data_IF_709966154478
#
_entry.id   IF_709966154478
#
_cell.length_a   1.000
_cell.length_b   1.000
_cell.length_c   1.000
_cell.angle_alpha   90.00
_cell.angle_beta   90.00
_cell.angle_gamma   90.00
#
_symmetry.space_group_name_H-M   'P 1'
#
loop_
_entity.id
_entity.type
_entity.pdbx_description
1 polymer ?
#
# COMPACT_ATOMS: atom_id res chain seq x y z
N UNK A 1 -33.10 -2.21 9.68
CA UNK A 1 -33.29 -4.23 9.40
C UNK A 1 -32.15 -4.16 7.89
N UNK A 2 -31.43 -5.60 8.27
CA UNK A 2 -30.47 -5.44 7.31
C UNK A 2 -28.36 -5.46 7.65
N UNK A 3 -27.82 -5.70 7.69
CA UNK A 3 -27.60 -7.37 8.77
C UNK A 3 -26.17 -7.06 9.33
N UNK A 4 -25.61 -7.62 10.46
CA UNK A 4 -24.82 -8.04 10.80
C UNK A 4 -23.81 -8.59 10.23
N UNK A 5 -22.66 -8.30 10.28
CA UNK A 5 -20.92 -9.69 10.39
C UNK A 5 -20.57 -8.60 9.92
N UNK A 6 -19.30 -8.12 11.17
CA UNK A 6 -17.87 -8.00 11.08
C UNK A 6 -17.03 -8.34 12.17
N UNK A 7 -17.18 -9.66 12.86
CA UNK A 7 -16.25 -10.22 13.59
C UNK A 7 -15.79 -11.65 12.77
N UNK A 8 -13.76 -11.22 12.63
CA UNK A 8 -13.33 -12.34 12.45
C UNK A 8 -11.94 -11.30 12.28
N UNK A 9 -10.55 -11.99 13.42
CA UNK A 9 -9.48 -12.23 13.27
C UNK A 9 -8.71 -10.63 13.02
N UNK A 10 -8.09 -10.30 14.44
CA UNK A 10 -7.15 -9.38 14.81
C UNK A 10 -6.43 -10.27 15.81
N UNK A 11 -5.63 -10.99 15.14
CA UNK A 11 -4.32 -11.74 15.86
C UNK A 11 -3.34 -10.82 15.42
N UNK A 12 -2.42 -10.22 16.91
CA UNK A 12 -1.09 -10.45 16.95
C UNK A 12 -0.15 -10.98 17.89
N UNK A 13 0.71 -11.63 17.84
CA UNK A 13 1.84 -12.11 18.60
C UNK A 13 1.17 -12.59 19.93
N UNK A 14 1.33 -14.49 20.14
CA UNK A 14 1.81 -14.65 21.61
C UNK A 14 4.05 -14.58 21.48
N UNK A 15 4.08 -13.66 22.89
CA UNK A 15 5.11 -13.60 22.69
C UNK A 15 5.76 -15.22 23.36
N UNK A 16 7.00 -15.74 23.12
CA UNK A 16 7.39 -17.16 23.66
C UNK A 16 7.60 -17.10 25.12
N UNK A 17 7.45 -17.57 25.77
CA UNK A 17 7.65 -17.69 27.03
C UNK A 17 9.23 -17.99 27.22
N UNK A 18 10.13 -17.33 27.64
CA UNK A 18 11.64 -17.77 27.90
C UNK A 18 10.97 -19.14 29.16
N UNK A 19 11.07 -20.15 28.58
CA UNK A 19 11.44 -21.79 29.12
C UNK A 19 12.88 -21.79 29.64
N UNK A 20 13.35 -21.51 30.81
CA UNK A 20 14.11 -21.83 31.45
C UNK A 20 14.89 -23.68 31.48
N UNK A 21 15.59 -23.86 31.03
CA UNK A 21 16.02 -25.10 30.98
C UNK A 21 17.12 -25.45 31.11
N UNK A 22 17.60 -24.93 32.18
CA UNK A 22 19.14 -25.33 32.58
C UNK A 22 19.16 -27.03 33.10
N UNK A 23 19.19 -28.03 32.76
CA UNK A 23 19.23 -29.40 32.98
C UNK A 23 20.74 -29.54 32.98
N UNK A 24 20.25 -30.47 34.25
CA UNK A 24 21.58 -31.74 34.79
C UNK A 24 23.08 -31.00 34.80
N UNK A 25 23.06 -30.92 35.97
CA UNK A 25 24.57 -32.05 36.81
C UNK A 25 24.10 -32.19 38.46
N UNK A 26 23.79 -32.94 38.47
CA UNK A 26 23.57 -33.05 39.90
C UNK A 26 24.63 -34.66 39.73
N UNK A 27 25.73 -34.48 40.30
CA UNK A 27 26.81 -35.71 41.25
C UNK A 27 27.09 -34.94 42.21
N UNK A 28 26.15 -35.68 43.33
CA UNK A 28 26.28 -35.75 44.68
C UNK A 28 27.64 -36.56 45.24
N UNK A 29 28.27 -36.94 45.92
CA UNK A 29 29.01 -37.73 46.81
C UNK A 29 30.49 -38.17 46.62
N UNK A 30 31.35 -36.99 46.88
CA UNK A 30 32.47 -37.89 47.93
C UNK A 30 32.26 -38.31 49.21
N UNK A 31 32.15 -39.30 49.16
CA UNK A 31 32.40 -39.97 51.06
C UNK A 31 33.55 -41.17 51.02
N UNK A 32 34.48 -40.95 51.74
CA UNK A 32 35.71 -41.84 51.59
C UNK A 32 35.52 -43.22 52.10
N UNK A 33 36.20 -44.39 52.08
CA UNK A 33 35.80 -45.52 52.30
C UNK A 33 37.42 -46.51 52.87
N UNK A 34 38.17 -46.24 53.69
CA UNK A 34 39.27 -46.79 54.37
C UNK A 34 38.82 -48.34 54.36
N UNK A 35 39.92 -49.46 53.66
CA UNK A 35 39.81 -50.38 54.60
C UNK A 35 39.84 -51.85 53.59
N UNK A 36 41.04 -52.45 53.12
CA UNK A 36 41.38 -53.69 53.36
C UNK A 36 40.54 -54.93 52.29
N UNK A 37 41.54 -55.65 52.20
CA UNK A 37 41.80 -56.98 51.75
C UNK A 37 43.18 -57.59 50.66
N UNK A 38 43.89 -58.52 50.95
CA UNK A 38 44.85 -58.65 50.33
C UNK A 38 44.38 -59.80 48.85
N UNK A 39 45.77 -59.80 48.29
CA UNK A 39 46.04 -60.69 47.63
C UNK A 39 47.76 -60.72 47.02
N UNK A 40 48.70 -61.26 47.22
CA UNK A 40 49.70 -61.64 47.48
C UNK A 40 49.88 -62.87 46.09
N UNK A 41 50.72 -61.95 45.55
CA UNK A 41 51.48 -62.56 44.09
C UNK A 41 52.97 -61.83 43.76
N UNK A 42 54.07 -62.11 44.31
CA UNK A 42 55.08 -62.42 44.00
C UNK A 42 55.33 -63.34 43.15
N UNK A 43 54.90 -63.03 42.08
CA UNK A 43 55.40 -64.09 41.09
C UNK A 43 55.99 -63.93 40.33
N UNK A 44 57.25 -64.28 40.27
CA UNK A 44 58.15 -64.42 38.88
C UNK A 44 58.68 -63.37 37.63
N UNK A 45 59.89 -62.79 38.39
CA UNK A 45 61.12 -62.36 37.85
C UNK A 45 61.83 -63.37 36.94
N UNK A 46 61.49 -64.06 36.11
CA UNK A 46 62.04 -64.83 35.64
C UNK A 46 61.97 -64.00 33.99
N UNK A 47 64.12 -63.60 34.17
CA UNK A 47 64.72 -63.56 33.13
C UNK A 47 65.40 -64.32 32.77
N UNK A 48 64.97 -65.64 32.26
CA UNK A 48 66.08 -66.37 31.52
C UNK A 48 66.06 -66.63 29.90
N UNK A 49 67.38 -65.52 29.38
CA UNK A 49 67.76 -65.89 28.05
C UNK A 49 68.26 -67.44 27.79
N UNK A 50 67.27 -68.24 26.92
CA UNK A 50 67.73 -69.32 26.39
C UNK A 50 68.52 -69.23 24.80
N UNK A 51 69.36 -68.55 24.85
CA UNK A 51 69.93 -68.71 23.31
C UNK A 51 69.61 -70.10 22.61
N UNK A 52 68.71 -70.77 21.98
CA UNK A 52 69.45 -71.65 20.68
C UNK A 52 70.13 -71.44 20.42
N UNK A 53 71.50 -71.58 20.11
CA UNK A 53 72.41 -71.55 19.07
C UNK A 53 72.02 -72.41 17.52
N UNK A 54 71.74 -71.71 16.89
CA UNK A 54 71.34 -72.26 14.84
C UNK A 54 71.51 -70.84 14.08
N UNK A 55 72.16 -70.72 13.20
CA UNK A 55 72.80 -69.40 12.65
C UNK A 55 71.45 -69.22 11.75
N UNK A 56 70.96 -68.11 11.58
CA UNK A 56 70.61 -67.02 10.32
C UNK A 56 70.62 -65.84 11.41
N UNK A 57 71.30 -64.72 10.49
CA UNK A 57 70.88 -63.19 10.98
C UNK A 57 70.24 -62.65 12.07
N UNK A 58 70.92 -62.35 12.91
CA UNK A 58 70.65 -61.53 14.58
C UNK A 58 69.93 -59.96 13.67
N UNK A 59 68.15 -59.60 13.12
CA UNK A 59 67.37 -58.80 13.83
C UNK A 59 66.39 -58.82 14.37
N UNK A 60 66.30 -57.94 15.09
CA UNK A 60 65.21 -57.56 16.16
C UNK A 60 63.40 -58.12 16.08
N UNK A 61 63.04 -59.05 16.26
CA UNK A 61 61.85 -59.79 15.25
C UNK A 61 61.23 -58.75 15.09
N UNK A 62 60.85 -57.84 15.67
CA UNK A 62 59.24 -56.66 14.76
C UNK A 62 60.16 -56.18 14.14
N UNK A 63 61.19 -56.07 13.73
CA UNK A 63 62.00 -55.40 12.60
C UNK A 63 62.44 -56.38 11.28
N UNK A 64 61.91 -57.70 11.40
CA UNK A 64 62.71 -58.59 10.26
C UNK A 64 62.50 -57.91 9.00
N UNK A 65 63.25 -57.63 7.90
CA UNK A 65 62.54 -57.23 6.63
C UNK A 65 62.13 -58.18 5.74
N UNK A 66 61.96 -59.28 5.61
CA UNK A 66 61.16 -60.75 5.81
C UNK A 66 59.66 -60.83 5.60
N UNK A 67 59.58 -60.04 6.93
CA UNK A 67 57.73 -59.83 6.53
C UNK A 67 57.21 -58.47 6.62
N UNK A 68 57.76 -57.39 5.85
CA UNK A 68 57.23 -55.75 5.34
C UNK A 68 56.23 -56.05 4.22
N UNK A 69 57.09 -56.83 3.10
CA UNK A 69 56.42 -57.43 1.97
C UNK A 69 55.05 -57.61 2.14
N UNK A 70 54.60 -58.68 3.02
CA UNK A 70 53.53 -59.10 3.79
C UNK A 70 52.60 -58.06 4.21
N UNK A 71 53.09 -57.62 5.03
CA UNK A 71 52.25 -56.13 5.92
C UNK A 71 52.26 -54.69 4.81
N UNK A 72 53.00 -54.45 3.68
CA UNK A 72 52.48 -53.72 2.48
C UNK A 72 51.51 -54.32 1.91
N UNK A 73 51.65 -55.25 1.63
CA UNK A 73 50.61 -56.30 0.57
C UNK A 73 49.04 -55.82 1.44
N UNK A 74 49.10 -56.33 2.42
CA UNK A 74 48.11 -56.03 3.20
C UNK A 74 47.26 -54.67 3.55
N UNK A 75 48.45 -53.77 3.79
CA UNK A 75 48.09 -52.38 3.65
C UNK A 75 47.92 -51.65 2.21
N UNK A 76 48.27 -52.16 1.31
CA UNK A 76 47.95 -51.76 0.32
C UNK A 76 46.39 -52.35 -0.06
N UNK A 77 46.14 -53.58 0.37
CA UNK A 77 45.15 -54.42 -0.12
C UNK A 77 43.71 -53.52 0.87
N UNK A 78 44.21 -53.00 2.29
CA UNK A 78 43.03 -52.56 3.15
C UNK A 78 42.69 -51.34 2.60
N UNK A 79 43.82 -50.22 2.00
CA UNK A 79 44.12 -48.90 1.91
C UNK A 79 43.00 -48.94 0.49
N UNK A 80 43.45 -49.40 -0.25
CA UNK A 80 42.83 -49.76 -1.44
C UNK A 80 41.03 -50.10 -1.42
N UNK A 81 40.88 -50.98 -0.52
CA UNK A 81 39.41 -51.24 0.03
C UNK A 81 38.61 -50.01 0.18
N UNK A 82 39.06 -49.83 1.31
CA UNK A 82 38.97 -48.23 1.85
C UNK A 82 38.81 -46.96 1.22
N UNK A 83 39.69 -46.99 -0.34
CA UNK A 83 39.63 -45.51 -0.91
C UNK A 83 38.92 -46.32 -1.92
N UNK A 84 38.21 -47.48 -2.22
CA UNK A 84 37.06 -47.61 -2.99
C UNK A 84 35.72 -47.58 -2.12
N UNK A 85 35.53 -47.66 -1.29
CA UNK A 85 34.68 -47.42 -0.45
C UNK A 85 34.12 -45.34 -0.11
N UNK A 86 35.26 -45.00 0.34
CA UNK A 86 35.06 -43.48 0.16
C UNK A 86 35.12 -42.50 -1.07
N UNK A 87 35.42 -43.40 -2.41
CA UNK A 87 35.59 -42.81 -3.30
C UNK A 87 34.11 -42.89 -3.86
N UNK A 88 33.26 -44.27 -3.90
CA UNK A 88 32.36 -44.49 -3.98
C UNK A 88 30.92 -44.42 -3.29
N UNK A 89 31.13 -43.89 -1.99
CA UNK A 89 30.03 -43.97 -0.85
C UNK A 89 30.11 -42.22 -0.45
N UNK A 90 31.06 -41.96 0.27
CA UNK A 90 31.50 -41.12 1.04
C UNK A 90 31.44 -39.69 0.36
N UNK A 91 32.27 -39.80 -0.60
CA UNK A 91 32.50 -38.33 -1.21
C UNK A 91 31.22 -37.88 -2.49
N UNK A 92 30.35 -38.78 -3.28
CA UNK A 92 29.03 -38.73 -3.86
C UNK A 92 28.41 -38.72 -2.90
N UNK A 93 27.66 -39.21 -1.75
CA UNK A 93 26.61 -38.27 -0.40
C UNK A 93 27.50 -37.05 -0.13
N UNK A 94 28.50 -36.63 0.35
CA UNK A 94 28.85 -35.30 0.19
C UNK A 94 28.87 -34.14 -1.01
N UNK A 95 29.02 -34.27 -1.93
CA UNK A 95 28.85 -33.95 -3.10
C UNK A 95 27.20 -33.61 -3.68
N UNK A 96 26.03 -34.67 -3.32
CA UNK A 96 24.57 -35.03 -3.35
C UNK A 96 23.89 -33.20 -2.36
N UNK A 97 24.53 -33.62 -1.14
CA UNK A 97 24.52 -32.58 0.14
C UNK A 97 24.69 -31.58 -0.43
N UNK A 98 25.69 -31.07 -1.06
CA UNK A 98 26.44 -29.79 -1.37
C UNK A 98 25.44 -29.14 -3.00
N UNK A 99 25.55 -30.17 -3.26
CA UNK A 99 24.32 -29.54 -4.87
C UNK A 99 23.28 -29.38 -3.98
N UNK A 100 22.22 -30.29 -3.60
CA UNK A 100 21.00 -29.77 -2.71
C UNK A 100 21.06 -28.23 -2.16
N UNK A 101 22.10 -28.38 -1.26
CA UNK A 101 21.93 -26.62 -0.79
C UNK A 101 22.47 -25.67 -1.96
N UNK A 102 22.99 -25.47 -2.21
CA UNK A 102 23.52 -25.23 -3.54
C UNK A 102 22.32 -24.70 -4.68
N UNK A 103 21.28 -26.09 -4.80
CA UNK A 103 20.07 -25.57 -5.48
C UNK A 103 18.82 -24.89 -5.31
N UNK A 104 18.92 -25.41 -3.89
CA UNK A 104 17.94 -24.70 -2.53
C UNK A 104 18.26 -23.11 -2.51
N UNK A 105 19.84 -22.91 -2.44
CA UNK A 105 20.08 -21.42 -2.79
C UNK A 105 19.75 -20.53 -3.77
N UNK A 106 20.39 -21.05 -4.80
CA UNK A 106 19.90 -20.68 -6.15
C UNK A 106 18.32 -20.20 -6.33
N UNK A 107 17.68 -21.37 -5.91
CA UNK A 107 16.03 -21.39 -5.86
C UNK A 107 15.33 -20.11 -4.92
N UNK A 108 15.91 -20.02 -3.80
CA UNK A 108 15.42 -18.85 -2.66
C UNK A 108 15.94 -17.58 -3.32
N UNK A 109 16.96 -17.39 -3.71
CA UNK A 109 17.51 -15.96 -4.57
C UNK A 109 16.48 -16.01 -5.87
N UNK A 110 16.47 -16.44 -6.93
CA UNK A 110 15.65 -16.54 -7.81
C UNK A 110 14.42 -16.37 -7.94
N UNK A 111 13.72 -16.72 -6.76
CA UNK A 111 12.03 -16.52 -5.85
C UNK A 111 12.20 -14.93 -5.41
N UNK A 112 13.50 -14.67 -4.64
CA UNK A 112 13.71 -13.67 -4.15
C UNK A 112 13.61 -12.15 -4.78
N UNK A 113 14.56 -12.73 -6.44
CA UNK A 113 14.61 -11.20 -7.19
C UNK A 113 13.12 -11.53 -8.06
N UNK A 114 12.43 -12.64 -8.12
CA UNK A 114 11.02 -12.65 -8.91
C UNK A 114 9.86 -11.92 -8.35
N UNK A 115 10.15 -12.20 -6.73
CA UNK A 115 9.27 -11.44 -6.03
C UNK A 115 9.37 -9.65 -5.90
N UNK A 116 10.64 -10.06 -5.92
CA UNK A 116 11.41 -8.15 -5.95
C UNK A 116 10.92 -7.59 -7.03
N UNK A 117 11.00 -8.30 -8.27
CA UNK A 117 10.48 -7.53 -9.36
C UNK A 117 8.93 -7.62 -9.70
N UNK A 118 8.62 -8.13 -9.16
CA UNK A 118 6.66 -8.21 -9.09
C UNK A 118 6.32 -6.96 -8.03
N UNK A 119 7.14 -6.88 -6.76
CA UNK A 119 6.79 -6.01 -6.11
C UNK A 119 7.26 -4.89 -6.90
N UNK A 120 8.06 -4.02 -7.16
CA UNK A 120 8.57 -3.07 -8.02
C UNK A 120 7.77 -2.97 -9.52
N UNK A 121 7.15 -3.63 -9.77
CA UNK A 121 6.32 -3.35 -10.94
C UNK A 121 5.02 -3.48 -10.91
N UNK A 122 4.62 -3.98 -9.68
CA UNK A 122 3.29 -3.47 -8.70
C UNK A 122 3.81 -2.16 -8.20
N UNK A 123 4.17 -1.70 -7.27
CA UNK A 123 4.22 -0.43 -7.14
C UNK A 123 4.48 0.61 -8.25
N UNK A 124 5.75 0.35 -9.58
CA UNK A 124 5.10 0.96 -10.58
C UNK A 124 3.63 1.14 -10.96
N UNK A 125 2.88 0.10 -11.31
CA UNK A 125 1.61 0.09 -11.74
C UNK A 125 0.54 1.08 -10.71
N UNK A 126 0.84 0.92 -9.70
CA UNK A 126 0.06 1.77 -8.41
C UNK A 126 0.37 2.94 -8.67
N UNK A 127 1.44 4.04 -8.89
CA UNK A 127 1.88 4.70 -8.71
C UNK A 127 1.69 5.45 -10.14
N UNK A 128 1.44 4.99 -11.57
CA UNK A 128 1.26 5.42 -12.52
C UNK A 128 -0.56 5.36 -12.54
N UNK A 129 -1.28 4.24 -11.79
CA UNK A 129 -2.49 4.72 -11.85
C UNK A 129 -2.78 5.62 -10.85
N UNK A 130 -2.20 6.37 -9.81
CA UNK A 130 -2.65 7.41 -8.98
C UNK A 130 -2.50 8.14 -9.74
N UNK A 131 -0.89 8.53 -10.54
CA UNK A 131 -0.88 9.75 -11.10
C UNK A 131 -1.91 10.05 -12.57
N UNK A 132 -2.30 8.97 -13.01
CA UNK A 132 -3.71 8.75 -13.95
C UNK A 132 -4.93 9.40 -13.02
N UNK A 133 -5.40 8.94 -11.89
CA UNK A 133 -6.47 9.13 -11.42
C UNK A 133 -6.30 10.98 -10.72
N UNK A 134 -5.46 11.40 -10.65
CA UNK A 134 -5.02 12.38 -10.45
C UNK A 134 -5.47 13.35 -11.66
N UNK A 135 -4.52 13.14 -12.72
CA UNK A 135 -4.31 14.32 -13.93
C UNK A 135 -6.51 14.12 -14.22
N UNK A 136 -6.85 12.60 -14.08
CA UNK A 136 -8.19 12.93 -14.52
C UNK A 136 -9.31 13.67 -13.84
N UNK A 137 -8.91 13.54 -12.55
CA UNK A 137 -9.80 14.22 -11.83
C UNK A 137 -9.44 16.08 -12.20
N UNK A 138 -8.24 16.36 -11.90
CA UNK A 138 -7.94 17.52 -12.66
C UNK A 138 -8.43 18.14 -13.65
N UNK A 139 -8.55 17.00 -14.68
CA UNK A 139 -9.01 17.42 -16.00
C UNK A 139 -10.83 17.26 -15.71
N UNK A 140 -10.98 16.81 -14.96
CA UNK A 140 -12.77 16.86 -14.49
C UNK A 140 -13.37 18.16 -14.08
N UNK A 141 -12.75 18.29 -13.14
CA UNK A 141 -12.68 19.51 -12.25
C UNK A 141 -12.58 21.17 -13.32
N UNK A 142 -11.27 20.87 -14.24
CA UNK A 142 -11.34 21.95 -14.45
C UNK A 142 -12.45 22.26 -16.10
N UNK A 143 -12.58 21.13 -16.66
CA UNK A 143 -13.89 20.86 -17.62
C UNK A 143 -15.04 21.18 -16.83
N UNK A 144 -15.55 20.91 -15.56
CA UNK A 144 -16.71 21.43 -15.10
C UNK A 144 -16.90 22.47 -14.40
N UNK A 145 -15.50 23.22 -14.33
CA UNK A 145 -15.32 24.90 -13.88
C UNK A 145 -15.84 25.51 -15.40
N UNK A 146 -14.75 25.26 -16.43
CA UNK A 146 -15.24 25.56 -17.47
C UNK A 146 -17.14 25.36 -18.10
N UNK A 147 -17.10 24.74 -18.22
CA UNK A 147 -18.69 24.36 -18.38
C UNK A 147 -19.83 25.04 -17.27
N UNK A 148 -19.49 25.20 -16.17
CA UNK A 148 -20.10 26.36 -15.18
C UNK A 148 -20.10 27.64 -15.56
N UNK A 149 -18.72 28.12 -15.79
CA UNK A 149 -18.43 29.11 -16.10
C UNK A 149 -19.10 29.81 -17.35
N UNK A 150 -19.67 28.88 -18.42
CA UNK A 150 -20.27 29.29 -19.38
C UNK A 150 -21.89 29.37 -19.38
N UNK A 151 -22.01 28.56 -18.35
CA UNK A 151 -23.11 28.19 -18.17
C UNK A 151 -23.83 29.75 -17.52
N UNK A 152 -23.20 29.88 -16.29
CA UNK A 152 -23.63 30.86 -15.58
C UNK A 152 -23.53 32.44 -16.54
N UNK A 153 -22.49 32.59 -17.82
CA UNK A 153 -21.93 33.99 -18.54
C UNK A 153 -23.42 33.85 -18.74
N UNK A 154 -24.12 32.52 -19.51
CA UNK A 154 -25.16 32.07 -20.49
C UNK A 154 -26.76 33.28 -19.76
N UNK A 155 -26.64 32.39 -18.95
CA UNK A 155 -28.06 32.20 -17.82
C UNK A 155 -27.80 34.19 -17.29
N UNK A 156 -26.44 34.70 -16.86
CA UNK A 156 -26.82 36.20 -16.96
C UNK A 156 -27.01 37.21 -18.06
N UNK A 157 -26.40 36.49 -19.48
CA UNK A 157 -26.94 37.30 -20.23
C UNK A 157 -28.08 37.13 -20.97
N UNK A 158 -28.74 35.70 -20.27
CA UNK A 158 -30.45 35.73 -21.18
C UNK A 158 -31.36 36.42 -19.96
N UNK A 159 -30.86 36.72 -18.51
CA UNK A 159 -31.67 37.39 -17.65
C UNK A 159 -31.34 38.89 -17.78
N UNK A 160 -30.56 39.38 -17.99
CA UNK A 160 -29.73 40.72 -18.25
C UNK A 160 -30.90 40.88 -19.26
N UNK A 161 -30.82 40.46 -20.65
CA UNK A 161 -31.95 40.38 -21.84
C UNK A 161 -33.83 40.70 -21.36
N UNK A 162 -33.88 39.64 -20.43
CA UNK A 162 -35.27 39.69 -20.20
C UNK A 162 -35.35 40.84 -18.95
N UNK A 163 -34.19 41.56 -18.71
CA UNK A 163 -34.80 42.72 -17.14
C UNK A 163 -34.67 43.92 -18.05
N UNK A 164 -33.79 43.95 -19.12
CA UNK A 164 -33.80 45.09 -20.51
C UNK A 164 -35.42 45.12 -21.21
N UNK A 165 -35.20 43.94 -21.31
CA UNK A 165 -37.29 43.89 -21.69
C UNK A 165 -38.11 44.47 -20.97
N UNK A 166 -38.00 43.94 -19.98
CA UNK A 166 -39.21 44.29 -18.39
C UNK A 166 -39.39 46.11 -18.14
N UNK A 167 -37.79 46.07 -18.50
CA UNK A 167 -37.88 47.52 -18.05
C UNK A 167 -38.25 48.84 -19.02
N UNK A 168 -37.58 48.50 -20.12
CA UNK A 168 -38.98 49.22 -21.29
C UNK A 168 -40.17 49.03 -21.56
N UNK A 169 -40.45 47.67 -21.08
CA UNK A 169 -42.44 47.44 -21.47
C UNK A 169 -42.98 48.41 -19.95
N UNK A 170 -41.94 48.61 -19.12
CA UNK A 170 -42.03 48.97 -17.82
C UNK A 170 -42.42 50.67 -18.09
N UNK A 171 -41.33 51.07 -18.98
CA UNK A 171 -41.41 52.44 -19.16
C UNK A 171 -42.63 53.08 -20.04
N UNK A 172 -42.62 51.97 -21.02
CA UNK A 172 -43.91 52.34 -22.00
C UNK A 172 -45.13 52.48 -21.46
N UNK A 173 -45.25 51.50 -20.21
CA UNK A 173 -46.78 51.42 -19.50
C UNK A 173 -46.83 52.54 -18.70
N UNK A 174 -45.82 53.10 -17.91
CA UNK A 174 -45.52 54.57 -17.36
C UNK A 174 -45.58 55.62 -18.33
N UNK A 175 -45.44 55.55 -19.02
CA UNK A 175 -45.28 56.91 -20.22
C UNK A 175 -46.97 56.66 -20.81
N UNK A 176 -47.26 55.65 -20.94
CA UNK A 176 -49.16 55.40 -21.52
C UNK A 176 -49.88 56.03 -20.08
N UNK A 177 -49.82 55.64 -19.33
CA UNK A 177 -50.91 55.51 -17.82
C UNK A 177 -50.44 57.06 -17.74
N UNK A 178 -49.35 57.95 -18.05
CA UNK A 178 -49.13 59.19 -17.45
C UNK A 178 -49.99 60.14 -18.33
N UNK A 179 -49.96 59.48 -19.63
CA UNK A 179 -50.65 60.21 -21.05
C UNK A 179 -52.14 60.66 -20.50
N UNK A 180 -52.69 59.10 -20.15
CA UNK A 180 -54.21 58.63 -19.67
C UNK A 180 -54.66 59.50 -18.88
N UNK A 181 -53.47 59.60 -18.06
CA UNK A 181 -53.87 60.38 -16.30
C UNK A 181 -54.34 61.80 -16.98
N UNK A 182 -53.19 62.54 -17.60
CA UNK A 182 -52.97 64.09 -17.74
C UNK A 182 -54.25 64.14 -18.82
N UNK A 183 -54.93 63.09 -19.80
CA UNK A 183 -56.01 63.07 -20.46
C UNK A 183 -57.77 63.50 -19.13
N UNK A 184 -57.48 62.57 -18.72
CA UNK A 184 -58.48 62.88 -17.71
C UNK A 184 -58.44 63.28 -16.36
N UNK A 185 -57.47 64.23 -16.45
CA UNK A 185 -57.31 65.60 -15.38
C UNK A 185 -57.58 66.96 -16.78
N UNK A 186 -57.26 66.77 -17.78
CA UNK A 186 -57.88 67.90 -18.77
C UNK A 186 -59.47 67.95 -19.08
N UNK A 187 -59.80 66.67 -18.92
CA UNK A 187 -61.28 66.37 -19.61
C UNK A 187 -62.11 66.77 -17.85
N UNK A 188 -61.88 66.54 -16.79
CA UNK A 188 -62.31 66.96 -15.29
C UNK A 188 -62.18 68.33 -15.02
N UNK A 189 -61.04 68.90 -15.40
CA UNK A 189 -60.78 70.30 -15.74
C UNK A 189 -61.82 71.18 -16.69
N UNK A 190 -62.05 70.68 -18.00
CA UNK A 190 -62.83 71.27 -18.54
C UNK A 190 -64.31 71.00 -18.23
N UNK A 191 -65.02 70.00 -17.35
CA UNK A 191 -66.65 69.99 -16.53
C UNK A 191 -66.59 70.42 -16.00
N UNK A 192 -65.14 70.91 -14.95
CA UNK A 192 -65.78 71.58 -14.09
C UNK A 192 -65.67 73.14 -14.17
N UNK A 193 -64.80 73.37 -15.06
CA UNK A 193 -65.26 74.95 -15.58
C UNK A 193 -66.53 75.21 -16.59
N UNK A 194 -66.52 74.27 -16.93
CA UNK A 194 -68.21 73.92 -17.32
C UNK A 194 -69.04 74.52 -16.33
N UNK A 195 -68.96 73.61 -15.82
CA UNK A 195 -70.28 73.48 -14.60
C UNK A 195 -70.03 75.21 -13.85
N UNK A 196 -68.63 75.57 -13.16
CA UNK A 196 -68.35 76.61 -12.65
C UNK A 196 -69.32 77.65 -13.00
N UNK A 197 -68.45 78.01 -14.58
CA UNK A 197 -69.15 79.03 -15.74
C UNK A 197 -70.24 79.27 -16.08
N UNK A 198 -71.03 78.04 -16.35
CA UNK A 198 -72.54 77.72 -16.64
C UNK A 198 -73.30 78.56 -14.93
N UNK A 199 -72.74 78.31 -14.12
CA UNK A 199 -73.62 78.96 -12.69
C UNK A 199 -73.22 80.35 -12.80
N UNK A 200 -72.18 80.90 -12.98
CA UNK A 200 -71.89 82.43 -12.77
C UNK A 200 -72.50 83.04 -13.89
N UNK A 201 -72.93 82.61 -15.49
CA UNK A 201 -72.86 83.51 -16.81
C UNK A 201 -73.92 82.74 -17.49
N UNK A 202 -74.78 81.87 -17.25
CA UNK A 202 -75.47 81.32 -17.83
C UNK A 202 -74.93 80.41 -18.85
N UNK A 203 -75.67 79.32 -19.63
CA UNK A 203 -75.80 78.53 -20.97
C UNK A 203 -74.55 79.02 -21.60
N UNK A 204 -73.28 78.13 -22.25
CA UNK A 204 -72.55 78.42 -23.03
C UNK A 204 -72.29 77.64 -23.29
N UNK A 205 -71.50 77.33 -25.12
CA UNK A 205 -71.20 76.49 -25.48
C UNK A 205 -70.22 75.89 -25.09
N UNK A 206 -70.05 74.48 -24.90
CA UNK A 206 -68.88 73.59 -24.21
C UNK A 206 -68.02 73.47 -24.93
N UNK A 207 -67.52 73.62 -26.38
CA UNK A 207 -66.20 73.56 -26.90
C UNK A 207 -65.90 75.05 -26.72
N UNK A 208 -65.97 75.79 -26.75
CA UNK A 208 -65.61 76.88 -26.18
C UNK A 208 -64.73 77.12 -24.84
N UNK A 209 -64.85 76.21 -23.82
CA UNK A 209 -64.41 75.87 -22.70
C UNK A 209 -63.66 75.07 -22.62
N UNK A 210 -63.64 74.24 -23.28
CA UNK A 210 -62.79 73.01 -23.62
C UNK A 210 -61.20 73.90 -24.17
N UNK A 211 -61.67 74.40 -25.27
CA UNK A 211 -60.52 75.04 -26.22
C UNK A 211 -59.59 75.84 -25.13
N UNK A 212 -60.35 76.99 -24.20
CA UNK A 212 -60.29 77.67 -23.46
C UNK A 212 -59.01 76.59 -22.02
N UNK A 213 -59.31 76.04 -21.34
CA UNK A 213 -58.56 75.27 -20.46
C UNK A 213 -57.47 74.24 -21.46
N UNK A 214 -57.48 73.88 -22.83
CA UNK A 214 -56.88 73.50 -23.49
C UNK A 214 -55.72 74.39 -24.02
N UNK A 215 -55.79 75.54 -23.86
CA UNK A 215 -55.02 76.53 -23.80
C UNK A 215 -54.15 77.22 -22.80
N UNK A 216 -54.86 77.07 -21.58
CA UNK A 216 -54.14 77.42 -19.95
C UNK A 216 -53.17 76.07 -19.85
N UNK A 217 -53.88 75.02 -20.24
CA UNK A 217 -52.93 74.23 -19.58
C UNK A 217 -51.59 73.61 -20.43
N UNK A 218 -51.57 74.39 -21.74
CA UNK A 218 -50.03 74.10 -22.16
C UNK A 218 -49.26 75.49 -21.86
N UNK A 219 -49.68 76.84 -21.47
CA UNK A 219 -48.75 77.71 -20.72
C UNK A 219 -47.96 77.36 -19.40
#
# INVERSE_FOLDING_TARGET
>A
MVTQAFAQEAAPAETPTEENLDHAVDATHGEPVEGATGHDATADTHATTEAHGGGHSDVFPPFDPATFPSQLLWLALSFAALYLLMSKLALPRVGSILADRKARIDGDIAAAEADQKKTDAAIAAYEAALAEAKAKAQGIAAETNAAIQADLTSKRKAVETDLATKVTAAEERIAATKTQAMTQVDAIAAETAQTVVTQLIGDIPTDGVKAAVAKASKE
#
